data_IF_477023721169
#
_entry.id   IF_477023721169
#
_cell.length_a   1.000
_cell.length_b   1.000
_cell.length_c   1.000
_cell.angle_alpha   90.00
_cell.angle_beta   90.00
_cell.angle_gamma   90.00
#
_symmetry.space_group_name_H-M   'P 1'
#
loop_
_entity.id
_entity.type
_entity.pdbx_description
1 polymer ?
#
# COMPACT_ATOMS: atom_id res chain seq x y z
N UNK A 1 15.05 -1.20 9.29
CA UNK A 1 16.35 -0.65 9.38
C UNK A 1 17.75 -1.26 9.36
N UNK A 2 19.08 -1.14 9.76
CA UNK A 2 20.11 -1.91 8.97
C UNK A 2 20.34 -2.80 9.89
N UNK A 3 19.61 -3.44 10.98
CA UNK A 3 20.32 -4.13 12.22
C UNK A 3 19.63 -5.88 11.82
N UNK A 4 18.20 -5.59 10.88
CA UNK A 4 17.82 -7.30 10.63
C UNK A 4 18.52 -7.87 9.40
N UNK A 5 19.94 -7.31 9.08
CA UNK A 5 20.45 -7.81 8.13
C UNK A 5 21.07 -9.46 8.34
N UNK A 6 21.29 -9.62 9.92
CA UNK A 6 21.87 -10.22 9.96
C UNK A 6 20.82 -11.85 10.35
N UNK A 7 19.82 -11.51 10.72
CA UNK A 7 18.60 -12.37 11.14
C UNK A 7 18.52 -13.14 9.70
N UNK A 8 18.00 -11.70 8.47
CA UNK A 8 17.45 -12.35 7.27
C UNK A 8 19.12 -13.31 6.49
N UNK A 9 20.13 -13.23 7.02
CA UNK A 9 21.22 -14.12 5.85
C UNK A 9 20.89 -15.24 7.05
N UNK A 10 20.74 -15.23 8.13
CA UNK A 10 20.98 -16.53 9.17
C UNK A 10 19.52 -17.10 8.73
N UNK A 11 18.11 -16.72 8.15
CA UNK A 11 17.11 -17.29 7.90
C UNK A 11 17.26 -17.86 6.56
N UNK A 12 18.40 -16.94 5.67
CA UNK A 12 18.43 -17.33 4.26
C UNK A 12 19.42 -18.96 4.23
N UNK A 13 20.09 -18.68 5.31
CA UNK A 13 21.18 -20.40 5.53
C UNK A 13 20.62 -21.10 5.80
N UNK A 14 19.70 -21.16 7.11
CA UNK A 14 18.93 -21.77 7.33
C UNK A 14 17.82 -23.03 6.37
N UNK A 15 17.69 -21.99 5.31
CA UNK A 15 16.64 -22.38 4.26
C UNK A 15 16.97 -22.46 2.71
N UNK A 16 18.54 -22.73 2.56
CA UNK A 16 19.38 -22.49 1.45
C UNK A 16 18.96 -24.01 0.55
N UNK A 17 18.86 -25.02 0.69
CA UNK A 17 17.84 -25.85 0.60
C UNK A 17 16.41 -26.09 -0.06
N UNK A 18 15.72 -24.77 0.49
CA UNK A 18 14.11 -24.77 -0.04
C UNK A 18 14.58 -23.79 -1.06
N UNK A 19 14.12 -24.34 -2.16
CA UNK A 19 14.01 -23.99 -4.00
C UNK A 19 12.92 -22.94 -3.92
N UNK A 20 11.59 -22.85 -2.89
CA UNK A 20 10.65 -22.30 -3.19
C UNK A 20 10.95 -20.97 -2.46
N UNK A 21 12.07 -21.23 -0.78
CA UNK A 21 11.97 -20.02 -0.31
C UNK A 21 13.21 -19.09 -0.87
N UNK A 22 14.01 -19.72 -1.15
CA UNK A 22 15.20 -19.09 -1.72
C UNK A 22 15.21 -18.59 -3.18
N UNK A 23 14.52 -18.84 -4.42
CA UNK A 23 13.80 -18.02 -5.58
C UNK A 23 12.91 -16.38 -4.74
N UNK A 24 11.81 -17.13 -4.00
CA UNK A 24 11.07 -16.00 -3.58
C UNK A 24 12.13 -15.11 -3.24
N UNK A 25 13.11 -15.25 -2.33
CA UNK A 25 14.07 -14.52 -1.37
C UNK A 25 15.19 -13.77 -2.60
N UNK A 26 15.63 -14.43 -3.57
CA UNK A 26 16.33 -13.71 -5.06
C UNK A 26 15.18 -12.66 -5.47
N UNK A 27 13.90 -12.92 -5.79
CA UNK A 27 12.61 -11.85 -6.34
C UNK A 27 12.52 -10.94 -5.52
N UNK A 28 12.64 -10.57 -4.21
CA UNK A 28 12.40 -9.79 -3.67
C UNK A 28 13.77 -9.05 -3.26
N UNK A 29 14.93 -9.68 -3.47
CA UNK A 29 16.40 -8.65 -3.45
C UNK A 29 16.25 -8.29 -4.82
N UNK A 30 16.09 -8.70 -5.81
CA UNK A 30 16.34 -8.01 -7.25
C UNK A 30 15.19 -7.01 -7.39
N UNK A 31 13.81 -7.33 -6.72
CA UNK A 31 12.83 -5.80 -6.52
C UNK A 31 13.06 -4.85 -6.01
N UNK A 32 13.89 -4.99 -4.62
CA UNK A 32 14.37 -3.85 -3.68
C UNK A 32 15.20 -3.13 -4.39
N UNK A 33 16.05 -3.75 -5.50
CA UNK A 33 17.35 -2.85 -6.34
C UNK A 33 16.77 -2.61 -7.78
N UNK A 34 15.61 -2.59 -7.82
CA UNK A 34 15.29 -2.48 -9.67
C UNK A 34 14.31 -1.08 -9.32
N UNK A 35 15.35 -0.40 -8.97
CA UNK A 35 14.48 1.20 -8.82
C UNK A 35 14.35 1.78 -10.91
N UNK A 36 13.39 2.61 -10.49
CA UNK A 36 13.21 3.22 -11.56
C UNK A 36 13.40 4.64 -11.38
N UNK A 37 13.92 5.93 -12.23
CA UNK A 37 14.36 7.03 -12.14
C UNK A 37 12.72 7.61 -12.05
N UNK A 38 12.79 8.65 -11.17
CA UNK A 38 11.78 9.55 -11.27
C UNK A 38 12.36 10.81 -11.49
N UNK A 39 10.98 11.93 -12.20
CA UNK A 39 11.89 13.23 -12.51
C UNK A 39 11.62 14.05 -11.57
N UNK A 40 13.12 15.10 -11.27
CA UNK A 40 13.12 15.28 -10.11
C UNK A 40 12.08 16.49 -9.44
N UNK A 41 11.69 17.29 -10.94
CA UNK A 41 10.35 18.26 -10.77
C UNK A 41 9.24 17.70 -10.09
N UNK A 42 8.80 16.51 -10.44
CA UNK A 42 7.33 15.27 -9.72
C UNK A 42 8.04 15.24 -8.51
N UNK A 43 9.03 14.84 -8.24
CA UNK A 43 9.76 13.88 -7.02
C UNK A 43 9.51 15.14 -5.85
N UNK A 44 9.91 16.23 -6.28
CA UNK A 44 9.99 17.88 -5.19
C UNK A 44 8.61 17.93 -5.59
N UNK A 45 7.54 18.33 -6.17
CA UNK A 45 6.29 18.40 -6.14
C UNK A 45 5.36 17.59 -5.30
N UNK A 46 5.60 16.45 -5.36
CA UNK A 46 5.11 15.28 -4.81
C UNK A 46 5.11 15.14 -3.46
N UNK A 47 6.43 15.73 -2.93
CA UNK A 47 6.90 15.32 -1.16
C UNK A 47 6.49 16.78 -0.75
N UNK A 48 6.51 18.16 -1.41
CA UNK A 48 6.21 19.26 -0.85
C UNK A 48 4.34 19.68 -0.72
N UNK A 49 3.90 18.93 -1.89
CA UNK A 49 2.57 19.03 -1.41
C UNK A 49 1.61 17.60 -0.95
N UNK A 50 2.16 16.36 -0.57
CA UNK A 50 1.97 15.25 -0.18
C UNK A 50 2.34 15.25 1.12
N UNK A 51 4.03 15.56 1.40
CA UNK A 51 5.00 14.76 2.80
C UNK A 51 4.50 16.11 3.44
N UNK A 52 4.62 17.06 3.26
CA UNK A 52 4.84 18.23 3.88
C UNK A 52 3.71 19.12 4.26
N UNK A 53 2.66 19.55 3.30
CA UNK A 53 1.97 20.45 3.21
C UNK A 53 0.03 20.29 3.60
N UNK A 54 0.70 18.65 2.77
CA UNK A 54 -0.68 17.66 3.20
C UNK A 54 -1.73 18.33 2.19
N UNK A 55 -1.95 19.29 1.01
CA UNK A 55 -2.41 19.33 0.38
C UNK A 55 -3.59 18.81 -0.32
N UNK A 56 -2.94 17.35 -0.88
CA UNK A 56 -4.21 16.74 -1.03
C UNK A 56 -5.45 16.44 0.08
N UNK A 57 -5.23 16.21 0.86
CA UNK A 57 -6.10 16.22 2.38
C UNK A 57 -6.83 17.37 2.29
N UNK A 58 -6.04 17.94 1.92
CA UNK A 58 -6.88 19.74 2.16
C UNK A 58 -7.11 20.47 1.15
N UNK A 59 -7.63 19.79 0.07
CA UNK A 59 -8.28 20.33 -0.90
C UNK A 59 -7.55 21.53 -1.61
N UNK A 60 -5.67 21.03 -1.87
CA UNK A 60 -4.82 23.11 -2.14
C UNK A 60 -4.52 22.06 -3.08
N UNK A 61 -3.94 20.94 -3.35
CA UNK A 61 -3.01 20.64 -4.59
C UNK A 61 -4.06 20.39 -5.86
N UNK A 62 -3.09 20.74 -6.94
CA UNK A 62 -3.75 21.70 -8.19
C UNK A 62 -2.84 20.45 -9.03
N UNK A 63 -3.45 19.96 -10.11
CA UNK A 63 -3.21 18.90 -11.00
C UNK A 63 -3.58 19.28 -12.20
N UNK A 64 -2.28 19.73 -13.47
CA UNK A 64 -3.47 20.21 -14.28
C UNK A 64 -4.01 21.09 -14.60
N UNK A 65 -3.96 22.23 -13.85
CA UNK A 65 -4.89 23.76 -13.65
C UNK A 65 -6.00 23.68 -12.92
N UNK A 66 -6.16 22.00 -12.29
CA UNK A 66 -7.67 21.78 -11.54
C UNK A 66 -6.93 21.47 -9.98
N UNK A 67 -7.78 22.01 -9.03
CA UNK A 67 -8.24 21.65 -7.58
C UNK A 67 -8.37 20.13 -7.89
N UNK A 68 -7.85 19.40 -7.11
CA UNK A 68 -7.97 18.40 -6.79
C UNK A 68 -8.37 17.84 -5.61
N UNK A 69 -10.35 17.66 -5.68
CA UNK A 69 -11.55 17.65 -4.48
C UNK A 69 -11.44 16.09 -4.39
N UNK A 70 -11.33 15.45 -3.24
CA UNK A 70 -11.40 14.28 -2.91
C UNK A 70 -13.12 13.76 -2.51
N UNK A 71 -13.90 14.73 -2.34
CA UNK A 71 -15.21 15.12 -1.90
C UNK A 71 -16.01 14.62 -3.52
N UNK A 72 -15.61 14.73 -4.46
CA UNK A 72 -16.00 14.56 -5.97
C UNK A 72 -15.85 13.24 -6.04
N UNK A 73 -15.54 12.12 -5.63
CA UNK A 73 -15.53 10.79 -5.47
C UNK A 73 -16.51 9.95 -4.98
N UNK A 74 -17.29 9.71 -5.92
CA UNK A 74 -18.71 9.22 -5.73
C UNK A 74 -19.03 7.49 -5.76
N UNK A 75 -17.81 7.11 -5.77
CA UNK A 75 -17.88 5.98 -5.82
C UNK A 75 -17.29 5.06 -4.67
N UNK A 76 -17.49 3.63 -4.51
CA UNK A 76 -16.83 3.21 -3.12
C UNK A 76 -15.85 3.03 -2.95
N UNK A 77 -15.08 2.98 -1.71
CA UNK A 77 -14.09 3.23 -1.49
C UNK A 77 -13.06 1.69 -0.62
N UNK A 78 -12.11 1.28 -1.16
CA UNK A 78 -11.79 0.24 -0.38
C UNK A 78 -10.25 0.89 0.47
N UNK A 79 -10.25 0.82 1.64
CA UNK A 79 -8.82 0.88 2.25
C UNK A 79 -8.40 -0.03 2.97
N UNK A 80 -6.52 -0.71 2.32
CA UNK A 80 -6.28 -1.55 2.83
C UNK A 80 -5.54 -1.38 3.50
N UNK A 81 -4.87 -1.30 4.66
CA UNK A 81 -3.75 -1.05 5.77
C UNK A 81 -3.23 -2.73 6.58
N UNK A 82 -1.88 -2.28 7.03
CA UNK A 82 -1.55 -3.06 7.78
C UNK A 82 -0.75 -2.76 8.98
N UNK A 83 -1.88 -3.17 10.06
CA UNK A 83 -1.52 -2.91 11.60
C UNK A 83 -0.10 -2.79 12.29
N UNK A 84 0.71 -3.90 11.43
CA UNK A 84 2.22 -3.29 11.65
C UNK A 84 3.32 -3.66 10.98
N UNK A 85 2.56 -2.10 9.66
CA UNK A 85 2.85 -1.17 9.14
C UNK A 85 4.01 0.09 9.50
N UNK A 86 5.55 0.14 9.16
CA UNK A 86 6.09 1.49 9.63
C UNK A 86 6.43 2.10 8.79
N UNK A 87 6.19 1.87 7.56
CA UNK A 87 6.21 2.73 6.24
C UNK A 87 5.39 3.97 6.15
N UNK A 88 3.91 2.95 6.37
CA UNK A 88 2.66 3.95 5.91
C UNK A 88 1.74 3.49 7.43
N UNK A 89 1.84 4.02 8.70
CA UNK A 89 1.56 3.64 10.02
C UNK A 89 -0.19 3.55 9.62
N UNK A 90 -0.49 2.56 10.40
CA UNK A 90 -2.61 2.53 10.57
C UNK A 90 -2.96 3.56 10.69
N UNK A 91 -2.27 4.46 11.54
CA UNK A 91 -2.93 5.96 12.06
C UNK A 91 -2.92 7.17 10.98
N UNK A 92 -1.99 7.06 9.65
CA UNK A 92 -2.40 8.11 8.85
C UNK A 92 -3.08 6.90 7.44
N UNK A 93 -3.57 5.55 7.81
CA UNK A 93 -4.27 4.99 6.41
C UNK A 93 -5.62 4.42 7.47
N UNK A 94 -6.15 4.85 8.33
CA UNK A 94 -7.04 4.51 9.09
C UNK A 94 -8.24 5.03 8.09
N UNK A 95 -10.03 4.89 8.92
CA UNK A 95 -10.67 5.60 8.42
C UNK A 95 -10.81 6.67 7.67
N UNK A 96 -10.82 7.42 6.87
CA UNK A 96 -11.10 8.49 6.58
C UNK A 96 -11.83 9.92 6.34
N UNK A 97 -12.59 9.80 7.99
CA UNK A 97 -14.10 10.53 7.98
C UNK A 97 -14.48 12.15 7.13
N UNK A 98 -14.98 12.10 6.12
CA UNK A 98 -15.30 12.94 6.04
C UNK A 98 -14.75 13.54 4.76
N UNK A 99 -13.21 12.20 3.87
CA UNK A 99 -12.43 12.50 3.09
C UNK A 99 -13.79 11.74 1.41
N UNK A 100 -14.29 10.37 2.31
CA UNK A 100 -14.94 9.56 1.35
C UNK A 100 -16.45 9.51 2.01
N UNK A 101 -17.33 10.15 0.65
CA UNK A 101 -18.23 9.25 1.34
C UNK A 101 -18.77 8.06 1.72
N UNK A 102 -18.30 7.09 0.69
CA UNK A 102 -18.27 5.46 0.80
C UNK A 102 -17.06 5.33 1.13
N UNK A 103 -16.46 4.63 2.23
CA UNK A 103 -15.27 3.96 2.36
C UNK A 103 -15.99 2.22 3.47
N UNK A 104 -15.17 1.89 2.64
CA UNK A 104 -14.53 0.18 3.15
C UNK A 104 -13.15 -0.29 4.10
N UNK A 105 -12.72 -0.24 5.48
CA UNK A 105 -11.24 -0.61 6.15
C UNK A 105 -11.26 -1.88 6.63
N UNK A 106 -10.06 -2.64 5.87
CA UNK A 106 -9.63 -3.32 5.91
C UNK A 106 -8.00 -3.64 6.40
N UNK A 107 -8.22 -3.49 7.52
CA UNK A 107 -7.25 -4.01 8.90
C UNK A 107 -6.61 -5.18 8.53
N UNK A 108 -5.13 -5.41 8.34
CA UNK A 108 -4.56 -6.71 8.36
C UNK A 108 -3.45 -6.91 8.95
N UNK A 109 -3.35 -8.07 10.05
CA UNK A 109 -2.09 -8.32 10.95
C UNK A 109 -0.95 -8.72 9.83
N UNK A 110 -0.42 -7.64 9.69
CA UNK A 110 0.96 -7.85 8.50
C UNK A 110 1.72 -6.22 8.20
N UNK A 111 2.99 -6.06 8.00
CA UNK A 111 3.98 -4.93 7.70
C UNK A 111 3.44 -4.52 6.29
N UNK A 112 4.16 -3.67 5.66
CA UNK A 112 4.32 -3.02 4.27
C UNK A 112 3.89 -3.81 3.53
N UNK A 113 5.45 -4.91 2.87
CA UNK A 113 5.80 -5.82 2.17
C UNK A 113 4.85 -6.73 2.08
N UNK A 114 4.55 -7.43 3.61
CA UNK A 114 3.89 -8.37 3.51
C UNK A 114 2.28 -8.66 3.53
N UNK A 115 1.67 -7.12 3.88
CA UNK A 115 0.12 -6.96 2.35
C UNK A 115 0.16 -7.26 0.96
N UNK A 116 1.05 -6.89 0.29
CA UNK A 116 1.23 -7.81 -1.19
C UNK A 116 1.44 -8.71 -1.50
N UNK A 117 2.49 -9.28 -0.78
CA UNK A 117 3.38 -10.38 -1.19
C UNK A 117 3.03 -11.59 -0.31
N UNK A 118 2.79 -11.45 1.14
CA UNK A 118 3.09 -12.33 2.10
C UNK A 118 2.21 -13.78 1.91
N UNK A 119 2.55 -15.04 2.18
CA UNK A 119 1.62 -16.10 1.59
C UNK A 119 0.45 -15.65 2.75
N UNK A 120 0.19 -15.30 3.92
CA UNK A 120 -0.95 -15.48 4.67
C UNK A 120 -1.68 -14.22 4.12
N UNK A 121 -1.34 -13.27 3.53
CA UNK A 121 -2.46 -11.90 2.89
C UNK A 121 -2.72 -12.34 1.49
N UNK A 122 -2.44 -13.28 0.79
CA UNK A 122 -2.87 -13.99 -0.16
C UNK A 122 -3.67 -15.42 -0.01
N UNK A 123 -3.94 -15.85 1.28
CA UNK A 123 -4.72 -16.65 1.90
C UNK A 123 -5.94 -15.91 2.49
N UNK A 124 -6.00 -14.93 3.05
CA UNK A 124 -7.02 -14.28 4.01
C UNK A 124 -6.69 -12.90 3.54
N UNK A 125 -6.09 -12.13 2.96
CA UNK A 125 -6.60 -10.37 3.14
C UNK A 125 -7.32 -10.20 1.05
N UNK A 126 -6.56 -11.20 0.57
CA UNK A 126 -7.06 -10.97 -0.62
C UNK A 126 -8.28 -11.38 -0.81
N UNK A 127 -8.27 -12.66 -0.82
CA UNK A 127 -9.75 -13.00 -1.26
C UNK A 127 -10.92 -12.19 -0.68
N UNK A 128 -10.86 -11.16 1.14
CA UNK A 128 -11.79 -10.46 0.94
C UNK A 128 -11.95 -9.59 0.51
N UNK A 129 -10.58 -8.73 -0.32
CA UNK A 129 -10.45 -7.66 -1.19
C UNK A 129 -11.23 -7.98 -2.60
N UNK A 130 -11.31 -9.13 -3.02
CA UNK A 130 -11.87 -9.86 -4.12
C UNK A 130 -13.13 -9.83 -4.27
N UNK A 131 -14.02 -10.02 -2.95
CA UNK A 131 -15.11 -10.75 -2.40
C UNK A 131 -15.76 -9.10 -2.63
N UNK A 132 -15.07 -8.22 -1.90
CA UNK A 132 -15.35 -7.07 -1.97
C UNK A 132 -15.60 -6.13 -3.03
N UNK A 133 -14.86 -6.06 -3.68
CA UNK A 133 -15.00 -5.81 -5.37
C UNK A 133 -15.54 -6.25 -6.29
N UNK A 134 -16.04 -7.81 -6.40
CA UNK A 134 -16.91 -8.54 -7.12
C UNK A 134 -18.50 -7.79 -6.74
N UNK A 135 -18.45 -7.33 -4.75
CA UNK A 135 -19.95 -6.83 -4.60
C UNK A 135 -20.32 -5.80 -4.78
N UNK A 136 -19.24 -4.71 -5.02
CA UNK A 136 -19.11 -3.44 -6.10
C UNK A 136 -19.74 -3.67 -7.12
N UNK A 137 -19.26 -4.41 -8.16
CA UNK A 137 -19.90 -4.97 -9.59
C UNK A 137 -21.28 -5.37 -9.69
N UNK A 138 -20.98 -5.95 -8.96
CA UNK A 138 -22.87 -6.43 -8.96
C UNK A 138 -23.85 -5.71 -8.76
N UNK A 139 -23.43 -4.31 -7.52
CA UNK A 139 -24.68 -3.50 -7.03
C UNK A 139 -24.69 -2.36 -8.04
N UNK A 140 -23.61 -2.33 -9.37
CA UNK A 140 -23.31 -1.55 -10.40
C UNK A 140 -24.19 -1.98 -11.25
N UNK A 141 -24.71 -3.14 -11.58
CA UNK A 141 -25.68 -3.66 -12.58
C UNK A 141 -27.49 -3.91 -12.68
N UNK A 142 -27.66 -3.67 -10.90
CA UNK A 142 -29.14 -3.24 -11.15
C UNK A 142 -29.30 -1.97 -10.32
#
# INVERSE_FOLDING_TARGET
TLDRKPEVLKSLYEQIDNEEFVESYKAMERWVKDNIPMAASLYKEFLEACFLNDELLEGKMEIGGKIVDLSTIECPVLIINGSTDHLVPPETTGSKEGVFANQTVIEFPTGHIGLSVSSKSHRSLWPQVTEWMCNQTATAKN
#
